data_IF_165075596107
#
_entry.id   IF_165075596107
#
_cell.length_a   1.000
_cell.length_b   1.000
_cell.length_c   1.000
_cell.angle_alpha   90.00
_cell.angle_beta   90.00
_cell.angle_gamma   90.00
#
_symmetry.space_group_name_H-M   'P 1'
#
loop_
_entity.id
_entity.type
_entity.pdbx_description
1 polymer ?
#
# COMPACT_ATOMS: atom_id res chain seq x y z
N UNK A 1 40.43 -14.03 -30.46
CA UNK A 1 39.05 -12.81 -31.14
C UNK A 1 38.33 -12.29 -30.21
N UNK A 2 37.92 -11.09 -30.28
CA UNK A 2 37.34 -10.13 -29.45
C UNK A 2 35.80 -10.06 -30.54
N UNK A 3 35.16 -10.27 -29.43
CA UNK A 3 33.54 -9.38 -30.28
C UNK A 3 33.32 -8.63 -29.08
N UNK A 4 33.68 -7.23 -29.29
CA UNK A 4 33.10 -6.27 -28.65
C UNK A 4 31.81 -5.61 -29.64
N UNK A 5 30.52 -5.64 -28.61
CA UNK A 5 29.63 -4.63 -29.27
C UNK A 5 28.97 -4.46 -27.74
N UNK A 6 29.23 -3.59 -26.95
CA UNK A 6 28.99 -1.82 -27.35
C UNK A 6 27.26 -2.10 -26.81
N UNK A 7 26.74 -1.94 -25.60
CA UNK A 7 25.81 -1.44 -25.60
C UNK A 7 25.98 -0.11 -23.69
N UNK A 8 26.85 0.78 -24.34
CA UNK A 8 27.35 2.23 -23.90
C UNK A 8 26.03 3.08 -23.94
N UNK A 9 25.17 2.96 -22.86
CA UNK A 9 24.11 4.01 -22.65
C UNK A 9 24.01 4.19 -21.29
N UNK A 10 24.46 5.24 -20.69
CA UNK A 10 24.47 5.84 -19.11
C UNK A 10 25.76 6.36 -18.54
N UNK A 11 26.81 6.58 -19.42
CA UNK A 11 28.27 6.99 -18.79
C UNK A 11 27.76 8.53 -19.87
N UNK A 12 26.88 9.51 -18.78
CA UNK A 12 26.44 10.67 -18.57
C UNK A 12 25.95 11.85 -17.44
N UNK A 13 26.18 10.99 -16.24
CA UNK A 13 25.96 12.11 -15.36
C UNK A 13 26.60 11.76 -14.00
N UNK A 14 27.50 12.87 -14.36
CA UNK A 14 28.54 13.12 -12.74
C UNK A 14 27.81 12.32 -11.45
N UNK A 15 28.87 11.93 -11.12
CA UNK A 15 28.16 11.41 -9.03
C UNK A 15 28.15 12.89 -8.79
N UNK A 16 26.89 13.72 -8.30
CA UNK A 16 26.45 13.96 -7.16
C UNK A 16 26.54 12.39 -5.90
N UNK A 17 27.72 12.71 -5.25
CA UNK A 17 27.69 11.45 -4.17
C UNK A 17 26.43 11.90 -3.32
N UNK A 18 25.61 10.80 -3.06
CA UNK A 18 24.65 10.71 -2.14
C UNK A 18 24.90 9.31 -1.73
N UNK A 19 26.06 9.64 -0.31
CA UNK A 19 26.03 8.25 0.42
C UNK A 19 24.72 7.26 0.54
N UNK A 20 24.25 6.05 -0.88
CA UNK A 20 23.18 5.43 -0.26
C UNK A 20 23.80 4.85 1.60
N UNK A 21 23.69 5.06 2.00
CA UNK A 21 24.25 4.20 3.35
C UNK A 21 23.22 2.60 3.03
N UNK A 22 23.79 1.67 2.80
CA UNK A 22 23.00 0.46 3.20
C UNK A 22 22.76 -0.13 4.38
N UNK A 23 21.49 0.13 4.72
CA UNK A 23 20.94 0.04 5.87
C UNK A 23 21.27 -1.56 6.24
N UNK A 24 21.81 -2.20 7.30
CA UNK A 24 21.87 -3.79 7.13
C UNK A 24 19.98 -4.16 7.41
N UNK A 25 19.60 -5.61 6.37
CA UNK A 25 18.83 -6.02 6.87
C UNK A 25 18.70 -6.78 8.08
N UNK A 26 18.58 -6.03 9.69
CA UNK A 26 18.22 -6.36 10.42
C UNK A 26 16.98 -7.19 9.96
N UNK A 27 16.59 -8.55 10.69
CA UNK A 27 15.47 -9.02 10.82
C UNK A 27 14.84 -8.73 12.19
N UNK A 28 14.08 -7.13 11.28
CA UNK A 28 12.96 -7.11 12.72
C UNK A 28 11.78 -7.99 12.25
N UNK A 29 12.36 -8.85 13.15
CA UNK A 29 10.80 -10.02 14.00
C UNK A 29 9.27 -8.96 13.25
N UNK A 30 8.92 -9.72 12.61
CA UNK A 30 7.44 -9.80 11.52
C UNK A 30 6.16 -9.36 12.75
N UNK A 31 6.52 -8.94 14.09
CA UNK A 31 5.48 -8.45 14.60
C UNK A 31 4.49 -7.04 13.62
N UNK A 32 3.54 -7.37 13.40
CA UNK A 32 2.43 -7.23 12.96
C UNK A 32 2.49 -5.25 13.85
N UNK A 33 2.76 -4.44 13.13
CA UNK A 33 2.54 -3.06 13.56
C UNK A 33 0.91 -2.71 12.97
N UNK A 34 0.44 -3.85 13.52
CA UNK A 34 -0.80 -3.80 14.26
C UNK A 34 -0.52 -3.02 16.24
N UNK A 35 0.07 -2.11 16.15
CA UNK A 35 -0.33 -1.28 17.31
C UNK A 35 -2.04 -1.05 17.39
N UNK A 36 -2.38 -1.50 17.99
CA UNK A 36 -4.05 -1.61 18.46
C UNK A 36 -4.15 -0.12 18.50
N UNK A 37 -4.71 0.33 17.10
CA UNK A 37 -4.94 2.36 17.43
C UNK A 37 -6.11 2.19 18.24
N UNK A 38 -6.27 2.62 19.76
CA UNK A 38 -7.26 2.88 20.14
C UNK A 38 -8.18 3.82 19.39
N UNK A 39 -9.45 3.15 19.10
CA UNK A 39 -10.32 4.25 19.02
C UNK A 39 -10.59 6.00 19.28
N UNK A 40 -9.82 5.43 20.58
CA UNK A 40 -9.92 7.06 20.86
C UNK A 40 -8.97 7.90 20.86
N UNK A 41 -7.78 7.78 20.56
CA UNK A 41 -6.71 8.17 20.24
C UNK A 41 -7.08 8.97 18.83
N UNK A 42 -7.06 7.80 17.75
CA UNK A 42 -7.30 8.34 16.58
C UNK A 42 -8.68 9.73 16.31
N UNK A 43 -9.39 9.41 16.84
CA UNK A 43 -10.55 10.62 17.16
C UNK A 43 -10.13 11.35 17.17
N UNK A 44 -9.04 12.12 18.41
CA UNK A 44 -8.51 13.33 19.05
C UNK A 44 -7.68 13.29 17.80
N UNK A 45 -6.51 12.35 17.19
CA UNK A 45 -5.60 13.18 16.26
C UNK A 45 -6.04 13.61 15.20
N UNK A 46 -6.78 13.07 14.78
CA UNK A 46 -7.36 13.13 13.27
C UNK A 46 -8.42 14.25 13.21
N UNK A 47 -8.74 15.29 14.08
CA UNK A 47 -9.91 16.07 13.95
C UNK A 47 -11.15 15.59 12.98
N UNK A 48 -11.85 14.69 13.07
CA UNK A 48 -13.18 13.88 12.40
C UNK A 48 -14.41 14.60 12.92
N UNK A 49 -14.15 15.66 14.42
CA UNK A 49 -15.36 16.15 14.71
C UNK A 49 -15.65 17.45 14.26
N UNK A 50 -14.65 17.98 13.31
CA UNK A 50 -14.93 19.05 12.70
C UNK A 50 -15.11 19.57 11.41
N UNK A 51 -14.72 18.47 10.90
CA UNK A 51 -14.79 17.78 9.21
C UNK A 51 -16.19 17.13 8.92
N UNK A 52 -16.73 15.93 9.38
CA UNK A 52 -18.07 15.56 9.44
C UNK A 52 -19.16 15.73 10.48
N UNK A 53 -19.19 16.80 11.25
CA UNK A 53 -20.38 17.11 11.84
C UNK A 53 -20.31 16.23 13.33
N UNK A 54 -19.81 14.86 13.49
CA UNK A 54 -19.55 14.33 14.34
C UNK A 54 -19.43 14.92 16.01
N UNK A 55 -20.26 15.85 16.64
CA UNK A 55 -19.95 16.33 17.66
C UNK A 55 -19.76 15.09 19.09
N UNK A 56 -18.64 15.08 19.65
CA UNK A 56 -18.94 14.59 21.14
C UNK A 56 -19.57 15.06 22.38
N UNK A 57 -20.71 14.42 22.35
CA UNK A 57 -20.99 14.98 24.08
C UNK A 57 -22.93 15.20 23.94
N UNK A 58 -23.74 14.34 22.84
CA UNK A 58 -24.60 14.10 23.25
C UNK A 58 -25.42 12.86 21.79
N UNK A 59 -25.25 11.55 22.31
CA UNK A 59 -26.10 10.52 21.53
C UNK A 59 -25.84 10.85 20.19
N UNK A 60 -24.58 10.74 19.42
CA UNK A 60 -24.02 11.10 17.91
C UNK A 60 -24.26 9.96 16.90
N UNK A 61 -24.90 10.18 16.16
CA UNK A 61 -25.40 8.69 15.25
C UNK A 61 -25.15 9.62 13.99
N UNK A 62 -24.25 9.40 12.53
CA UNK A 62 -24.42 9.75 11.30
C UNK A 62 -25.58 8.74 10.81
N UNK A 63 -26.43 9.86 9.95
CA UNK A 63 -27.31 9.42 9.65
C UNK A 63 -26.73 8.51 7.77
N UNK A 64 -27.25 7.08 7.71
CA UNK A 64 -27.39 7.00 6.06
C UNK A 64 -26.85 8.04 4.65
N UNK A 65 -27.69 8.93 4.97
CA UNK A 65 -27.64 10.34 3.75
C UNK A 65 -26.11 10.67 4.22
N UNK A 66 -25.63 11.25 5.73
CA UNK A 66 -24.52 11.91 5.85
C UNK A 66 -23.50 11.17 5.77
N UNK A 67 -23.27 9.40 5.80
CA UNK A 67 -22.54 8.72 5.38
C UNK A 67 -22.08 8.79 3.57
N UNK A 68 -23.41 9.03 3.30
CA UNK A 68 -22.99 8.88 1.59
C UNK A 68 -21.72 10.31 1.43
N UNK A 69 -22.62 11.13 1.75
CA UNK A 69 -21.67 11.99 2.00
C UNK A 69 -20.09 11.90 1.76
N UNK A 70 -20.13 11.60 3.13
CA UNK A 70 -18.88 11.36 3.72
C UNK A 70 -17.69 10.24 2.95
N UNK A 71 -18.80 9.18 2.01
CA UNK A 71 -17.81 8.19 1.37
C UNK A 71 -17.25 8.73 0.10
N UNK A 72 -18.84 9.89 -0.87
CA UNK A 72 -18.26 10.35 -1.91
C UNK A 72 -17.41 11.60 -2.15
N UNK A 73 -17.54 12.50 -0.95
CA UNK A 73 -16.77 13.91 -0.92
C UNK A 73 -15.24 13.56 -0.09
N UNK A 74 -14.71 12.44 0.07
CA UNK A 74 -14.32 12.47 1.69
C UNK A 74 -12.93 11.03 1.26
N UNK A 75 -13.43 10.40 1.05
CA UNK A 75 -12.93 8.85 0.61
C UNK A 75 -12.17 8.68 -0.66
N UNK A 76 -13.44 9.21 -2.00
CA UNK A 76 -13.41 8.26 -3.32
C UNK A 76 -12.10 9.53 -3.68
N UNK A 77 -11.05 9.01 -4.37
CA UNK A 77 -10.00 10.00 -5.39
C UNK A 77 -11.08 10.75 -6.59
N UNK A 78 -10.75 11.49 -6.50
CA UNK A 78 -11.50 12.40 -7.34
C UNK A 78 -11.07 12.47 -8.80
N UNK A 79 -10.13 11.23 -9.22
CA UNK A 79 -9.42 11.65 -10.43
C UNK A 79 -9.65 9.83 -11.08
N UNK A 80 -11.18 9.19 -10.17
CA UNK A 80 -11.43 7.94 -10.87
C UNK A 80 -12.58 8.26 -11.59
N UNK A 81 -13.05 7.50 -12.45
CA UNK A 81 -13.98 7.37 -13.36
C UNK A 81 -15.47 7.12 -13.25
N UNK A 82 -15.86 7.90 -13.02
CA UNK A 82 -17.55 7.53 -12.37
C UNK A 82 -18.55 6.46 -12.74
N UNK A 83 -18.20 5.91 -14.27
CA UNK A 83 -18.80 5.01 -14.91
C UNK A 83 -18.25 3.88 -14.49
N UNK A 84 -16.72 3.60 -14.17
CA UNK A 84 -16.12 2.65 -13.87
C UNK A 84 -16.03 2.53 -12.27
N UNK A 85 -16.06 3.42 -11.47
CA UNK A 85 -16.61 3.59 -10.38
C UNK A 85 -17.74 4.16 -9.26
N UNK A 86 -19.10 3.73 -9.90
CA UNK A 86 -20.15 4.47 -9.32
C UNK A 86 -19.86 5.17 -7.76
N UNK A 87 -20.31 6.32 -7.65
CA UNK A 87 -20.79 6.84 -6.97
C UNK A 87 -21.39 6.22 -5.51
N UNK A 88 -21.16 6.24 -4.36
CA UNK A 88 -22.12 5.16 -3.01
C UNK A 88 -23.25 5.96 -2.70
N UNK A 89 -24.04 5.09 -3.13
CA UNK A 89 -25.77 5.12 -2.76
C UNK A 89 -26.15 4.82 -1.23
N UNK A 90 -27.24 5.20 -0.99
CA UNK A 90 -27.62 4.95 0.34
C UNK A 90 -28.09 3.61 0.63
N UNK A 91 -28.12 2.69 -0.48
CA UNK A 91 -28.14 1.41 0.05
C UNK A 91 -26.84 0.80 0.23
N UNK A 92 -25.84 1.21 -0.43
CA UNK A 92 -24.51 0.74 -0.10
C UNK A 92 -24.44 1.20 0.96
N UNK A 93 -24.36 2.52 1.44
CA UNK A 93 -23.98 3.02 3.02
C UNK A 93 -25.26 2.22 3.90
N UNK A 94 -26.37 1.73 3.81
CA UNK A 94 -27.10 1.18 4.78
C UNK A 94 -26.26 -0.33 4.85
N UNK A 95 -25.87 -1.13 3.80
CA UNK A 95 -25.55 -2.20 3.95
C UNK A 95 -24.12 -2.12 4.88
N UNK A 96 -22.77 -1.13 4.59
CA UNK A 96 -22.08 -1.04 5.66
C UNK A 96 -21.96 -0.60 6.84
N UNK A 97 -23.76 -0.05 7.11
CA UNK A 97 -23.83 0.38 8.36
C UNK A 97 -24.72 -0.72 8.97
N UNK A 98 -25.12 -1.79 8.41
CA UNK A 98 -25.41 -3.13 8.54
C UNK A 98 -24.70 -4.47 9.20
N UNK A 99 -23.65 -3.99 8.55
CA UNK A 99 -22.18 -4.95 8.65
C UNK A 99 -21.66 -4.33 10.02
N UNK A 100 -21.00 -3.42 10.31
CA UNK A 100 -20.39 -2.69 11.04
C UNK A 100 -21.09 -2.03 12.24
N UNK A 101 -22.35 -1.65 12.18
CA UNK A 101 -22.87 -0.89 13.31
C UNK A 101 -23.36 -2.42 14.56
N UNK A 102 -22.43 -1.80 15.87
CA UNK A 102 -22.77 -2.93 16.71
C UNK A 102 -24.25 -2.90 17.46
N UNK A 103 -25.17 -1.47 17.33
CA UNK A 103 -26.31 -1.89 17.67
C UNK A 103 -27.53 -1.99 16.73
N UNK A 104 -28.03 -3.19 16.97
CA UNK A 104 -29.15 -3.83 15.51
C UNK A 104 -30.43 -2.20 16.03
N UNK A 105 -30.49 -2.00 16.76
CA UNK A 105 -31.47 -0.77 16.73
C UNK A 105 -31.38 0.71 15.98
N UNK A 106 -30.00 0.81 15.87
CA UNK A 106 -29.42 1.90 15.10
C UNK A 106 -29.27 1.52 13.35
N UNK A 107 -28.78 0.04 13.43
CA UNK A 107 -28.30 -0.71 12.11
C UNK A 107 -29.82 -0.08 11.70
N UNK A 108 -31.17 -0.92 12.02
CA UNK A 108 -32.02 -0.75 11.36
C UNK A 108 -32.89 0.42 10.89
N UNK A 109 -32.33 1.47 11.81
CA UNK A 109 -32.84 2.73 11.45
C UNK A 109 -31.37 3.57 10.61
N UNK A 110 -30.99 3.03 10.08
CA UNK A 110 -29.81 3.27 9.05
C UNK A 110 -28.85 4.04 9.55
N UNK A 111 -28.72 4.10 11.14
CA UNK A 111 -27.90 4.91 11.78
C UNK A 111 -26.71 4.56 12.29
N UNK A 112 -25.36 5.27 11.84
CA UNK A 112 -24.20 4.88 12.73
C UNK A 112 -23.98 5.45 13.39
N UNK A 113 -23.01 4.42 14.60
CA UNK A 113 -22.31 5.36 16.03
C UNK A 113 -21.40 5.71 15.31
N UNK A 114 -20.67 6.14 16.36
CA UNK A 114 -18.99 6.35 16.27
C UNK A 114 -18.16 5.23 16.29
N UNK A 115 -19.09 4.04 17.26
CA UNK A 115 -17.96 3.17 17.09
C UNK A 115 -17.91 1.86 15.83
N UNK A 116 -19.09 2.13 15.44
CA UNK A 116 -19.64 1.61 14.10
C UNK A 116 -18.73 2.12 12.90
N UNK A 117 -18.47 3.44 13.14
CA UNK A 117 -17.95 4.44 11.82
C UNK A 117 -16.30 3.75 11.95
N UNK A 118 -16.01 3.78 13.38
CA UNK A 118 -14.73 3.27 13.84
C UNK A 118 -13.98 2.33 13.14
N UNK A 119 -15.41 0.85 13.76
CA UNK A 119 -15.00 0.00 12.91
C UNK A 119 -14.83 -0.43 11.74
N UNK A 120 -15.86 0.79 10.65
CA UNK A 120 -15.62 1.00 9.08
C UNK A 120 -14.32 0.73 9.02
N UNK A 121 -13.86 2.02 9.28
CA UNK A 121 -12.58 3.21 9.02
C UNK A 121 -10.75 1.90 9.40
N UNK A 122 -11.45 1.25 9.97
CA UNK A 122 -10.38 -0.11 10.45
C UNK A 122 -10.77 -1.04 9.30
N UNK A 123 -11.60 -1.50 9.32
CA UNK A 123 -12.49 -3.01 8.34
C UNK A 123 -11.57 -2.40 6.61
N UNK A 124 -11.51 -3.75 6.12
CA UNK A 124 -11.11 -4.58 4.46
C UNK A 124 -12.15 -3.32 3.79
N UNK A 125 -13.20 -2.86 4.14
CA UNK A 125 -13.91 -2.20 2.93
C UNK A 125 -13.16 -0.56 2.85
N UNK A 126 -12.64 -0.45 3.67
CA UNK A 126 -12.15 1.28 3.87
C UNK A 126 -10.21 0.90 3.49
N UNK A 127 -9.92 0.58 3.11
CA UNK A 127 -8.03 -0.05 2.70
C UNK A 127 -7.35 0.99 1.67
N UNK A 128 -6.19 1.43 1.96
CA UNK A 128 -5.80 3.08 1.69
C UNK A 128 -5.47 2.19 0.53
N UNK A 129 -5.18 0.79 0.04
CA UNK A 129 -4.90 0.17 -1.54
C UNK A 129 -6.36 -0.12 -2.18
N UNK A 130 -6.51 -0.14 -3.43
CA UNK A 130 -7.51 -0.27 -3.94
C UNK A 130 -7.00 -2.16 -4.40
N UNK A 131 -8.15 -3.04 -4.08
CA UNK A 131 -7.94 -3.97 -4.44
C UNK A 131 -7.00 -4.59 -5.49
N UNK A 132 -7.47 -4.39 -6.87
CA UNK A 132 -7.16 -4.10 -7.80
C UNK A 132 -5.65 -3.75 -8.13
N UNK A 133 -4.92 -3.36 -6.82
CA UNK A 133 -3.12 -3.05 -7.27
C UNK A 133 -2.84 -3.86 -6.57
N UNK A 134 -3.15 -4.99 -5.90
CA UNK A 134 -3.23 -5.96 -5.99
C UNK A 134 -2.87 -7.46 -6.72
N UNK A 135 -3.90 -7.53 -7.57
CA UNK A 135 -3.76 -8.57 -9.03
C UNK A 135 -3.24 -7.74 -10.51
N UNK A 136 -2.48 -9.00 -11.14
CA UNK A 136 -1.77 -8.69 -12.12
C UNK A 136 -2.77 -8.00 -12.98
N UNK A 137 -3.07 -7.42 -13.21
CA UNK A 137 -3.82 -6.38 -13.79
C UNK A 137 -3.09 -5.16 -14.88
N UNK A 138 -1.99 -5.25 -15.50
CA UNK A 138 -1.32 -4.66 -16.24
C UNK A 138 -1.18 -6.17 -17.82
N UNK A 139 -0.89 -4.96 -18.38
CA UNK A 139 -1.04 -5.73 -20.14
C UNK A 139 0.43 -6.66 -19.87
N UNK A 140 0.46 -7.92 -20.23
CA UNK A 140 1.72 -8.51 -19.92
C UNK A 140 2.04 -8.84 -21.60
N UNK A 141 1.36 -8.47 -22.61
CA UNK A 141 1.88 -8.69 -24.44
C UNK A 141 3.03 -7.74 -24.92
N UNK A 142 2.81 -6.43 -24.27
CA UNK A 142 3.73 -5.55 -24.71
C UNK A 142 5.41 -6.02 -24.71
N UNK A 143 6.17 -5.79 -25.39
CA UNK A 143 7.78 -5.74 -25.87
C UNK A 143 8.64 -5.51 -24.34
N UNK A 144 9.32 -6.43 -24.31
CA UNK A 144 9.91 -6.19 -22.80
C UNK A 144 10.36 -5.46 -22.26
N UNK A 145 10.94 -3.94 -22.96
CA UNK A 145 11.32 -2.47 -23.26
C UNK A 145 10.16 -1.90 -22.73
N UNK A 146 9.41 -2.13 -22.35
CA UNK A 146 7.74 -1.57 -22.05
C UNK A 146 7.68 -1.08 -20.63
N UNK A 147 8.29 -2.41 -19.98
CA UNK A 147 8.14 -2.61 -18.28
C UNK A 147 9.56 -2.69 -17.45
N UNK A 148 8.92 -1.72 -16.53
CA UNK A 148 10.22 -1.94 -15.35
C UNK A 148 10.43 -3.15 -14.85
N UNK A 149 11.68 -3.57 -14.89
CA UNK A 149 11.74 -4.75 -14.23
C UNK A 149 12.52 -4.74 -13.14
N UNK A 150 12.31 -5.63 -11.96
CA UNK A 150 12.84 -5.67 -10.55
C UNK A 150 14.14 -6.06 -11.11
N UNK A 151 15.43 -5.43 -10.94
CA UNK A 151 16.64 -5.96 -10.86
C UNK A 151 18.10 -6.10 -9.93
N UNK A 152 18.30 -7.02 -9.41
CA UNK A 152 19.18 -7.37 -8.65
C UNK A 152 20.77 -7.36 -9.22
N UNK A 153 21.75 -6.30 -8.51
CA UNK A 153 23.28 -5.88 -8.91
C UNK A 153 23.97 -6.99 -8.38
N UNK A 154 25.11 -7.57 -8.07
CA UNK A 154 25.77 -8.48 -7.42
C UNK A 154 25.07 -9.04 -6.43
N UNK A 155 24.37 -9.52 -7.20
CA UNK A 155 23.06 -11.04 -5.92
C UNK A 155 23.46 -11.67 -5.29
N UNK A 156 25.17 -11.87 -5.85
CA UNK A 156 25.93 -13.14 -4.49
C UNK A 156 26.20 -12.22 -3.57
N UNK A 157 26.27 -11.00 -3.38
CA UNK A 157 27.26 -10.49 -2.43
C UNK A 157 25.85 -10.40 -1.00
N UNK A 158 26.63 -10.78 0.18
CA UNK A 158 25.93 -10.73 1.46
C UNK A 158 26.29 -9.22 2.45
N UNK A 159 27.25 -8.47 1.77
CA UNK A 159 27.38 -7.35 2.51
C UNK A 159 28.41 -6.46 2.03
N UNK A 160 29.17 -5.56 2.16
CA UNK A 160 30.29 -4.85 1.99
C UNK A 160 30.27 -4.92 0.49
N UNK A 161 30.97 -3.75 -0.44
CA UNK A 161 30.86 -4.41 -1.89
C UNK A 161 32.92 -4.59 -2.15
N UNK A 162 33.69 -4.40 -1.49
CA UNK A 162 34.78 -4.96 -1.38
C UNK A 162 35.01 -5.79 -0.03
N UNK A 163 34.62 -6.58 0.50
CA UNK A 163 35.00 -7.23 1.63
C UNK A 163 33.90 -8.24 2.14
N UNK A 164 32.91 -8.42 1.44
CA UNK A 164 31.48 -8.84 1.67
C UNK A 164 32.03 -10.25 1.02
N UNK A 165 31.36 -11.16 1.51
CA UNK A 165 31.02 -12.74 1.15
C UNK A 165 30.08 -12.95 0.10
N UNK A 166 30.28 -13.52 -0.61
CA UNK A 166 29.51 -14.14 -1.57
C UNK A 166 28.77 -15.21 -1.34
N UNK A 167 27.45 -15.72 -1.21
CA UNK A 167 26.46 -16.52 -0.95
C UNK A 167 25.56 -16.96 -2.09
N UNK A 168 25.53 -18.37 -1.98
CA UNK A 168 23.90 -18.89 -2.74
C UNK A 168 22.79 -18.44 -2.47
N UNK A 169 22.88 -18.41 -1.10
CA UNK A 169 21.48 -17.98 -0.56
C UNK A 169 21.02 -16.82 -1.37
N UNK A 170 21.73 -15.72 -1.44
CA UNK A 170 21.30 -14.26 -1.92
C UNK A 170 20.88 -14.50 -3.16
N UNK A 171 20.94 -14.99 -3.81
CA UNK A 171 19.97 -15.47 -5.22
C UNK A 171 18.23 -16.01 -4.34
N UNK A 172 18.20 -17.22 -3.86
CA UNK A 172 16.82 -17.80 -3.52
C UNK A 172 16.29 -16.61 -2.71
N UNK A 173 17.19 -15.63 -2.00
CA UNK A 173 16.08 -14.46 -1.29
C UNK A 173 15.59 -13.33 -2.40
N UNK A 174 16.30 -13.06 -3.14
CA UNK A 174 16.29 -11.37 -4.33
C UNK A 174 15.51 -12.41 -5.01
N UNK A 175 15.21 -13.82 -5.43
CA UNK A 175 13.89 -14.22 -6.69
C UNK A 175 12.84 -13.78 -5.56
N UNK A 176 12.32 -14.77 -4.09
CA UNK A 176 11.62 -14.70 -3.39
C UNK A 176 11.05 -13.17 -3.05
N UNK A 177 11.59 -12.04 -3.18
CA UNK A 177 11.61 -11.01 -3.53
C UNK A 177 10.62 -10.43 -4.18
N UNK A 178 10.77 -11.16 -5.67
CA UNK A 178 9.89 -10.59 -6.75
C UNK A 178 11.52 -10.45 -8.13
N UNK A 179 12.78 -9.85 -7.57
CA UNK A 179 13.55 -10.27 -8.62
C UNK A 179 13.50 -10.75 -9.74
N UNK A 180 13.62 -10.08 -11.20
CA UNK A 180 13.92 -11.08 -12.27
C UNK A 180 14.69 -11.07 -12.81
N UNK A 181 15.34 -10.34 -12.52
CA UNK A 181 17.26 -10.07 -13.37
C UNK A 181 18.24 -10.19 -12.12
N UNK A 182 18.67 -11.16 -12.06
CA UNK A 182 20.02 -11.76 -11.28
C UNK A 182 21.36 -11.21 -11.58
N UNK A 183 22.44 -10.80 -11.41
CA UNK A 183 23.93 -11.05 -11.65
C UNK A 183 24.33 -11.87 -11.21
N UNK A 184 25.40 -12.40 -11.82
CA UNK A 184 26.20 -13.27 -12.24
C UNK A 184 27.47 -13.21 -12.02
N UNK A 185 28.73 -13.17 -10.91
CA UNK A 185 30.19 -12.67 -11.23
C UNK A 185 30.90 -14.37 -11.38
N UNK A 186 31.34 -14.39 -12.41
CA UNK A 186 32.10 -15.89 -13.14
C UNK A 186 33.44 -15.02 -12.95
N UNK A 187 34.80 -16.52 -12.48
CA UNK A 187 36.12 -16.00 -12.08
C UNK A 187 36.45 -17.02 -13.03
N UNK A 188 37.01 -17.37 -13.96
CA UNK A 188 37.88 -17.75 -15.22
C UNK A 188 39.57 -18.38 -13.93
N UNK A 189 40.00 -19.62 -13.78
CA UNK A 189 40.97 -19.44 -13.40
C UNK A 189 41.80 -20.04 -14.19
#
# INVERSE_FOLDING_TARGET
MTCKETVSAWQGARPTARHSQTTPINSADGRSIRKRLDGSSFFHTFQLTNKTGISVGSKKHMTAAQFVDFLNKTQRDPRLNEILHPYANTTRAKDIIAQYEPNKYNSQKGQLSIDGFLRYLMSEDNNIIAPSRYELCDEMDHPLAHYFINSSHNTYLTGHQLTGRSSTEMYRQCLLAGCRSVESAVRCL
#
